data_IF_835211530417
#
_entry.id   IF_835211530417
#
_cell.length_a   1.000
_cell.length_b   1.000
_cell.length_c   1.000
_cell.angle_alpha   90.00
_cell.angle_beta   90.00
_cell.angle_gamma   90.00
#
_symmetry.space_group_name_H-M   'P 1'
#
loop_
_entity.id
_entity.type
_entity.pdbx_description
1 polymer ?
#
# COMPACT_ATOMS: atom_id res chain seq x y z
N UNK A 1 4.41 -3.54 16.00
CA UNK A 1 3.09 -3.08 14.99
C UNK A 1 1.99 -3.41 15.30
N UNK A 2 0.74 -2.60 14.99
CA UNK A 2 -0.29 -3.23 15.63
C UNK A 2 -1.14 -3.88 14.32
N UNK A 3 -0.97 -4.44 13.56
CA UNK A 3 -1.10 -5.03 12.25
C UNK A 3 -1.59 -6.40 12.47
N UNK A 4 -1.34 -6.90 13.26
CA UNK A 4 -1.86 -8.78 13.94
C UNK A 4 -2.91 -8.16 14.81
N UNK A 5 -3.11 -7.40 15.07
CA UNK A 5 -4.17 -7.13 16.48
C UNK A 5 -5.10 -6.34 15.60
N UNK A 6 -5.00 -5.46 14.06
CA UNK A 6 -6.06 -5.55 13.45
C UNK A 6 -6.53 -6.30 12.65
N UNK A 7 -5.36 -7.30 11.85
CA UNK A 7 -6.18 -8.44 11.48
C UNK A 7 -7.00 -8.96 12.86
N UNK A 8 -6.84 -9.89 13.83
CA UNK A 8 -7.86 -10.58 14.47
C UNK A 8 -8.62 -9.39 14.93
N UNK A 9 -9.16 -8.46 14.86
CA UNK A 9 -9.76 -7.77 15.69
C UNK A 9 -10.38 -7.71 14.46
N UNK A 10 -10.56 -7.61 13.06
CA UNK A 10 -11.36 -7.90 11.99
C UNK A 10 -11.81 -9.19 11.44
N UNK A 11 -10.88 -10.28 11.92
CA UNK A 11 -11.37 -11.62 12.09
C UNK A 11 -12.65 -12.02 13.58
N UNK A 12 -12.61 -11.24 14.09
CA UNK A 12 -13.36 -11.27 15.49
C UNK A 12 -15.04 -11.10 15.08
N UNK A 13 -14.84 -9.82 14.09
CA UNK A 13 -16.03 -9.55 13.67
C UNK A 13 -16.56 -10.87 12.47
N UNK A 14 -15.97 -10.78 11.61
CA UNK A 14 -15.98 -11.83 10.90
C UNK A 14 -16.63 -12.85 11.03
N UNK A 15 -16.02 -13.74 12.06
CA UNK A 15 -16.46 -15.03 12.62
C UNK A 15 -17.77 -14.91 14.05
N UNK A 16 -17.71 -13.56 14.66
CA UNK A 16 -18.37 -13.51 15.56
C UNK A 16 -19.55 -12.84 15.08
N UNK A 17 -20.09 -11.26 15.39
CA UNK A 17 -21.16 -9.97 15.08
C UNK A 17 -21.64 -10.08 13.69
N UNK A 18 -20.66 -9.95 13.11
CA UNK A 18 -21.07 -9.79 11.11
C UNK A 18 -21.13 -11.42 10.31
N UNK A 19 -21.02 -12.17 11.69
CA UNK A 19 -21.01 -13.53 10.65
C UNK A 19 -22.56 -13.54 9.85
N UNK A 20 -22.60 -14.35 8.34
CA UNK A 20 -23.87 -14.32 7.39
C UNK A 20 -24.53 -15.89 8.18
N UNK A 21 -25.58 -15.70 9.05
CA UNK A 21 -26.27 -17.04 9.08
C UNK A 21 -26.24 -18.01 8.25
N UNK A 22 -26.66 -17.77 6.62
CA UNK A 22 -26.68 -18.10 5.56
C UNK A 22 -25.34 -18.77 4.89
N UNK A 23 -24.28 -18.23 5.46
CA UNK A 23 -23.43 -18.71 4.89
C UNK A 23 -22.91 -20.25 5.00
N UNK A 24 -23.39 -20.83 5.58
CA UNK A 24 -23.13 -22.76 5.57
C UNK A 24 -21.95 -23.08 6.55
N UNK A 25 -20.96 -21.99 7.69
CA UNK A 25 -20.26 -22.05 8.50
C UNK A 25 -18.91 -21.47 7.74
N UNK A 26 -18.77 -21.08 6.34
CA UNK A 26 -17.36 -20.20 5.92
C UNK A 26 -17.86 -18.80 6.79
N UNK A 27 -16.21 -18.82 6.83
CA UNK A 27 -16.18 -17.10 8.08
C UNK A 27 -16.17 -16.44 6.77
N UNK A 28 -17.21 -15.31 6.40
CA UNK A 28 -17.87 -14.49 5.65
C UNK A 28 -18.56 -13.41 6.10
N UNK A 29 -19.12 -12.35 5.63
CA UNK A 29 -20.03 -11.44 6.46
C UNK A 29 -21.30 -11.64 5.16
N UNK A 30 -22.48 -10.95 5.34
CA UNK A 30 -23.45 -10.98 4.37
C UNK A 30 -22.75 -9.85 3.80
N UNK A 31 -23.08 -10.23 2.26
CA UNK A 31 -23.34 -9.61 1.06
C UNK A 31 -23.76 -7.92 1.41
N UNK A 32 -22.62 -7.16 0.82
CA UNK A 32 -22.69 -5.67 0.67
C UNK A 32 -24.80 -5.28 -0.19
N UNK A 33 -25.21 -4.50 0.71
CA UNK A 33 -26.23 -3.78 -0.29
C UNK A 33 -26.02 -3.29 -1.55
N UNK A 34 -26.98 -3.54 -2.89
CA UNK A 34 -26.06 -2.87 -3.71
C UNK A 34 -25.44 -0.82 -3.92
N UNK A 35 -26.41 -0.74 -3.66
CA UNK A 35 -26.02 1.02 -2.96
C UNK A 35 -24.55 1.47 -2.08
N UNK A 36 -24.10 0.20 -1.62
CA UNK A 36 -22.92 0.08 -0.70
C UNK A 36 -21.76 -0.58 -1.50
N UNK A 37 -21.77 -1.44 -2.87
CA UNK A 37 -20.90 -1.85 -3.54
C UNK A 37 -20.66 -0.67 -5.11
N UNK A 38 -19.36 -0.43 -5.43
CA UNK A 38 -18.80 0.54 -6.10
C UNK A 38 -19.38 -0.04 -7.73
N UNK A 39 -19.87 0.50 -8.58
CA UNK A 39 -20.53 0.40 -9.61
C UNK A 39 -19.19 -0.08 -10.61
N UNK A 40 -19.52 -1.15 -10.61
CA UNK A 40 -18.43 -1.94 -12.42
C UNK A 40 -18.46 -1.49 -13.64
N UNK A 41 -17.25 -1.54 -13.74
CA UNK A 41 -17.39 -1.15 -15.75
C UNK A 41 -17.28 -2.00 -16.57
N UNK A 42 -18.08 -2.13 -17.50
CA UNK A 42 -18.42 -3.31 -18.80
C UNK A 42 -17.85 -4.90 -18.60
N UNK A 43 -18.74 -4.94 -17.28
CA UNK A 43 -19.03 -6.09 -16.72
C UNK A 43 -18.00 -6.68 -16.30
N UNK A 44 -16.42 -6.20 -16.33
CA UNK A 44 -15.25 -6.59 -15.92
C UNK A 44 -14.93 -6.30 -14.35
N UNK A 45 -13.44 -7.04 -14.09
CA UNK A 45 -13.08 -6.70 -12.25
C UNK A 45 -12.90 -5.13 -11.88
N UNK A 46 -12.71 -4.18 -13.37
CA UNK A 46 -12.46 -2.84 -13.22
C UNK A 46 -13.89 -2.06 -12.34
N UNK A 47 -13.39 -1.49 -11.14
CA UNK A 47 -14.46 -0.65 -10.78
C UNK A 47 -14.24 0.91 -10.23
N UNK A 48 -14.83 1.76 -10.05
CA UNK A 48 -14.69 3.02 -10.25
C UNK A 48 -13.81 3.64 -8.80
N UNK A 49 -12.82 2.45 -7.85
CA UNK A 49 -12.01 2.64 -7.46
C UNK A 49 -11.05 3.01 -7.99
N UNK A 50 -11.08 2.83 -9.27
CA UNK A 50 -9.51 3.41 -10.15
C UNK A 50 -9.27 5.20 -10.23
N UNK A 51 -10.86 5.52 -10.25
CA UNK A 51 -10.81 7.14 -10.60
C UNK A 51 -10.67 7.55 -9.08
N UNK A 52 -10.82 6.64 -7.80
CA UNK A 52 -11.13 7.63 -6.81
C UNK A 52 -9.35 7.37 -6.01
N UNK A 53 -8.61 6.20 -6.78
CA UNK A 53 -7.29 6.01 -6.27
C UNK A 53 -6.39 7.14 -7.27
N UNK A 54 -6.90 7.66 -8.78
CA UNK A 54 -6.06 9.00 -9.17
C UNK A 54 -5.98 10.12 -8.46
N UNK A 55 -7.81 10.78 -7.96
CA UNK A 55 -8.32 11.62 -7.20
C UNK A 55 -7.05 11.43 -5.94
N UNK A 56 -6.82 10.38 -5.43
CA UNK A 56 -6.13 10.64 -4.21
C UNK A 56 -4.79 10.95 -4.65
N UNK A 57 -4.28 10.28 -5.68
CA UNK A 57 -2.72 10.74 -5.72
C UNK A 57 -2.28 11.84 -6.34
N UNK A 58 -3.31 12.66 -7.02
CA UNK A 58 -3.68 13.82 -7.70
C UNK A 58 -3.61 14.84 -6.43
N UNK A 59 -4.80 15.16 -4.99
CA UNK A 59 -5.04 14.95 -3.89
C UNK A 59 -3.82 15.25 -3.00
N UNK A 60 -3.20 14.09 -3.06
CA UNK A 60 -1.84 13.80 -2.40
C UNK A 60 -0.25 14.85 -2.85
N UNK A 61 -0.79 15.08 -3.99
CA UNK A 61 0.27 16.10 -5.04
C UNK A 61 0.01 17.38 -4.97
N UNK A 62 -1.33 17.68 -4.71
CA UNK A 62 -1.66 18.79 -4.40
C UNK A 62 -1.38 19.86 -3.07
N UNK A 63 -1.81 18.78 -1.99
CA UNK A 63 -1.38 18.82 -0.57
C UNK A 63 0.03 19.27 -0.43
N UNK A 64 0.73 18.04 -1.04
CA UNK A 64 1.99 18.34 -0.70
C UNK A 64 2.79 19.78 -1.16
N UNK A 65 2.40 19.32 -2.77
CA UNK A 65 2.87 20.99 -3.30
C UNK A 65 2.51 22.31 -3.08
N UNK A 66 1.79 22.62 -2.55
CA UNK A 66 0.64 23.89 -2.51
C UNK A 66 -0.01 24.24 -1.14
N UNK A 67 0.36 23.21 -0.24
CA UNK A 67 -0.26 23.53 1.22
C UNK A 67 1.10 23.87 1.70
N UNK A 68 0.67 24.95 3.02
CA UNK A 68 1.73 25.37 4.27
C UNK A 68 2.38 23.61 5.02
N UNK A 69 0.51 23.03 5.27
CA UNK A 69 1.26 21.46 6.03
C UNK A 69 2.16 20.57 5.27
N UNK A 70 1.98 20.07 3.84
CA UNK A 70 2.96 19.95 2.53
C UNK A 70 4.23 20.66 2.92
N UNK A 71 4.45 21.98 3.14
CA UNK A 71 5.90 22.04 3.29
C UNK A 71 6.19 21.89 4.48
N UNK A 72 5.99 21.55 5.91
CA UNK A 72 6.19 21.94 7.12
C UNK A 72 6.45 20.29 7.16
N UNK A 73 5.67 19.21 6.41
CA UNK A 73 6.13 18.19 6.43
C UNK A 73 7.08 17.79 5.63
N UNK A 74 8.07 18.46 4.44
CA UNK A 74 9.00 18.15 3.86
C UNK A 74 10.00 18.84 4.45
N UNK A 75 9.84 19.79 5.16
CA UNK A 75 11.11 20.47 6.47
C UNK A 75 11.12 19.72 7.45
N UNK A 76 10.69 18.71 8.24
CA UNK A 76 10.48 17.83 8.58
C UNK A 76 11.28 16.44 8.51
N UNK A 77 10.86 15.81 6.84
CA UNK A 77 11.60 15.04 6.55
C UNK A 77 12.89 15.33 5.70
N UNK A 78 13.34 16.41 5.94
CA UNK A 78 14.73 16.98 5.45
C UNK A 78 15.48 17.22 6.69
N UNK A 79 15.40 18.32 7.77
CA UNK A 79 16.14 18.01 8.77
C UNK A 79 15.10 18.38 9.81
N UNK A 80 14.51 17.26 10.76
CA UNK A 80 13.90 17.21 11.93
C UNK A 80 14.16 18.29 13.32
N UNK A 81 15.57 18.64 13.25
CA UNK A 81 16.04 19.62 14.36
C UNK A 81 15.98 21.07 13.56
N UNK A 82 16.21 21.07 12.20
CA UNK A 82 16.01 22.20 11.72
C UNK A 82 14.43 22.88 11.99
N UNK A 83 14.24 21.96 11.36
CA UNK A 83 12.12 22.30 11.79
C UNK A 83 11.71 22.66 13.11
N UNK A 84 12.55 22.07 14.15
CA UNK A 84 12.03 22.34 15.85
C UNK A 84 12.73 24.19 15.17
N UNK A 85 13.30 24.48 14.82
CA UNK A 85 13.89 25.47 15.23
C UNK A 85 13.26 26.52 14.41
N UNK A 86 12.80 26.24 13.24
CA UNK A 86 11.48 27.26 12.63
C UNK A 86 10.31 27.13 12.94
N UNK A 87 10.20 26.72 14.50
CA UNK A 87 9.00 27.03 15.14
C UNK A 87 7.69 26.13 14.28
N UNK A 88 8.29 24.91 13.86
CA UNK A 88 7.48 23.61 13.33
C UNK A 88 6.84 23.01 14.33
N UNK A 89 5.88 23.14 14.80
CA UNK A 89 5.09 21.68 15.44
C UNK A 89 5.35 20.49 14.99
N UNK A 90 6.33 19.62 15.55
CA UNK A 90 6.21 17.64 14.52
C UNK A 90 5.60 17.05 15.17
N UNK A 91 5.38 17.05 16.34
CA UNK A 91 4.79 16.17 17.00
C UNK A 91 3.28 15.91 16.44
N UNK A 92 2.49 17.12 16.47
CA UNK A 92 1.14 17.33 15.82
C UNK A 92 1.36 17.46 14.37
N UNK A 93 2.41 17.25 13.32
CA UNK A 93 2.47 16.97 11.94
C UNK A 93 2.17 15.23 11.90
N UNK A 94 3.26 14.59 13.14
CA UNK A 94 3.42 13.59 12.64
C UNK A 94 2.30 12.87 13.40
N UNK A 95 1.61 13.02 14.11
CA UNK A 95 0.01 12.34 14.67
C UNK A 95 -0.69 12.86 13.64
N UNK A 96 -1.03 14.30 12.74
CA UNK A 96 -1.80 14.65 11.26
C UNK A 96 -1.70 13.45 10.66
N UNK A 97 -0.05 13.36 10.31
CA UNK A 97 0.22 12.53 8.96
C UNK A 97 0.36 11.02 9.09
N UNK A 98 -0.34 10.86 10.36
CA UNK A 98 -0.49 9.27 11.26
C UNK A 98 -1.82 8.97 10.64
N UNK A 99 -2.48 10.18 11.16
CA UNK A 99 -4.18 10.33 10.67
C UNK A 99 -4.99 9.49 9.30
N UNK A 100 -3.81 10.72 8.74
CA UNK A 100 -4.25 11.03 7.10
C UNK A 100 -4.01 9.78 6.49
N UNK A 101 -3.00 9.07 6.97
CA UNK A 101 -2.41 7.73 6.37
C UNK A 101 -2.98 6.55 6.38
N UNK A 102 -3.67 6.61 7.21
CA UNK A 102 -4.60 5.26 8.04
C UNK A 102 -6.03 5.06 7.37
N UNK A 103 -6.04 6.82 7.33
CA UNK A 103 -7.67 7.14 6.13
C UNK A 103 -7.62 6.92 4.84
N UNK A 104 -6.11 7.10 4.27
CA UNK A 104 -6.21 6.65 2.58
C UNK A 104 -6.08 4.98 2.93
N UNK A 105 -5.04 4.41 3.95
CA UNK A 105 -5.24 3.19 3.56
C UNK A 105 -6.89 2.75 4.07
N UNK A 106 -7.57 2.70 5.03
CA UNK A 106 -8.95 2.34 4.99
C UNK A 106 -9.92 2.59 3.94
N UNK A 107 -9.83 3.50 3.40
CA UNK A 107 -10.44 3.80 1.99
C UNK A 107 -9.96 3.03 0.81
N UNK A 108 -8.34 2.82 0.76
CA UNK A 108 -7.94 1.74 -0.33
C UNK A 108 -8.38 0.18 -0.11
N UNK A 109 -8.64 -0.22 1.57
CA UNK A 109 -8.93 -1.10 1.86
C UNK A 109 -11.04 -1.52 1.47
N UNK A 110 -11.69 -0.15 1.92
CA UNK A 110 -12.97 -0.53 1.35
C UNK A 110 -13.18 -0.45 -0.21
N UNK A 111 -12.28 0.34 -0.76
CA UNK A 111 -12.78 0.53 -2.07
C UNK A 111 -12.21 -1.16 -2.67
N UNK A 112 -11.32 -1.90 -2.43
CA UNK A 112 -11.01 -3.60 -2.88
C UNK A 112 -12.26 -4.01 -2.30
N UNK A 113 -13.03 -4.26 -1.20
CA UNK A 113 -13.62 -5.29 -0.13
C UNK A 113 -15.05 -4.81 -1.02
N UNK A 114 -15.52 -3.57 -0.89
CA UNK A 114 -16.52 -2.52 -1.89
C UNK A 114 -16.91 -3.13 -3.30
N UNK A 115 -15.71 -2.82 -3.96
CA UNK A 115 -15.65 -3.35 -5.69
C UNK A 115 -15.87 -4.47 -5.75
N UNK A 116 -14.55 -5.18 -5.86
CA UNK A 116 -14.28 -6.68 -6.03
C UNK A 116 -15.31 -7.60 -5.22
N UNK A 117 -14.66 -8.05 -4.19
CA UNK A 117 -15.41 -9.19 -3.15
C UNK A 117 -16.85 -8.78 -3.21
N UNK A 118 -17.67 -7.40 -2.76
CA UNK A 118 -18.74 -7.25 -2.13
C UNK A 118 -19.25 -7.96 -0.82
N UNK A 119 -18.27 -8.40 -0.28
CA UNK A 119 -18.34 -8.72 0.83
C UNK A 119 -16.94 -9.06 1.98
N UNK A 120 -17.05 -8.59 3.20
CA UNK A 120 -16.23 -9.14 3.77
C UNK A 120 -15.53 -10.85 4.23
N UNK A 121 -14.41 -11.03 3.92
CA UNK A 121 -13.80 -12.39 3.94
C UNK A 121 -12.61 -12.61 4.81
N UNK A 122 -11.85 -13.38 5.17
CA UNK A 122 -10.96 -13.92 6.00
C UNK A 122 -10.14 -13.58 4.71
N UNK A 123 -8.54 -13.45 5.13
CA UNK A 123 -7.80 -12.87 4.25
C UNK A 123 -7.96 -12.48 2.93
N UNK A 124 -8.79 -10.95 3.07
CA UNK A 124 -9.05 -10.17 1.78
C UNK A 124 -7.92 -9.56 1.43
N UNK A 125 -6.74 -9.54 2.36
CA UNK A 125 -5.46 -8.55 1.99
C UNK A 125 -4.21 -9.17 2.25
N UNK A 126 -3.92 -10.38 1.24
CA UNK A 126 -2.38 -10.68 1.08
C UNK A 126 -1.02 -10.51 1.98
N UNK A 127 -1.20 -9.51 1.81
CA UNK A 127 -0.25 -8.16 1.80
C UNK A 127 -0.01 -7.16 1.41
N UNK A 128 -1.25 -6.67 0.80
CA UNK A 128 -0.76 -5.92 -0.05
C UNK A 128 -0.19 -4.25 0.33
N UNK A 129 -0.56 -4.06 1.62
CA UNK A 129 0.33 -3.09 2.35
C UNK A 129 1.97 -3.04 2.21
N UNK A 130 2.19 -4.87 2.21
CA UNK A 130 3.65 -4.78 1.91
C UNK A 130 4.32 -4.81 0.83
N UNK A 131 3.46 -4.57 0.26
CA UNK A 131 3.75 -4.29 -1.85
C UNK A 131 3.82 -3.16 -2.16
N UNK A 132 3.11 -2.40 -1.39
CA UNK A 132 2.93 -0.97 -1.59
C UNK A 132 4.24 -0.41 -1.04
N UNK A 133 4.88 -0.98 0.16
CA UNK A 133 6.06 -0.34 0.54
C UNK A 133 7.19 -0.54 -0.89
N UNK A 134 7.06 -1.47 -1.46
CA UNK A 134 7.55 -1.62 -2.16
C UNK A 134 7.82 -0.95 -4.06
N UNK A 135 6.54 -0.67 -4.32
CA UNK A 135 5.91 0.19 -4.64
C UNK A 135 6.68 2.07 -4.75
N UNK A 136 6.38 1.97 -3.53
CA UNK A 136 6.32 3.48 -2.99
C UNK A 136 8.09 3.44 -3.32
N UNK A 137 8.80 2.37 -2.84
CA UNK A 137 10.82 2.70 -2.86
C UNK A 137 10.93 2.93 -4.53
N UNK A 138 10.38 2.11 -5.04
CA UNK A 138 10.38 1.76 -6.86
C UNK A 138 10.04 3.02 -7.50
N UNK A 139 8.96 3.72 -6.91
CA UNK A 139 8.12 4.76 -7.36
C UNK A 139 9.55 6.15 -7.01
N UNK A 140 10.24 6.19 -5.98
CA UNK A 140 11.14 7.22 -5.19
C UNK A 140 10.10 8.06 -4.37
N UNK A 141 9.04 7.59 -3.95
CA UNK A 141 8.30 8.30 -3.57
C UNK A 141 7.49 9.68 -4.41
N UNK A 142 7.99 9.52 -5.81
CA UNK A 142 7.25 10.49 -6.71
C UNK A 142 6.06 10.03 -7.07
N UNK A 143 4.88 10.62 -6.94
CA UNK A 143 3.20 10.19 -7.34
C UNK A 143 2.95 9.75 -8.75
N UNK A 144 3.31 10.49 -9.45
CA UNK A 144 3.52 10.23 -10.76
C UNK A 144 4.11 8.80 -10.83
N UNK A 145 5.24 8.17 -10.36
CA UNK A 145 5.92 6.74 -10.46
C UNK A 145 5.23 5.82 -9.45
N UNK A 146 4.22 5.85 -8.46
CA UNK A 146 3.61 5.59 -7.65
C UNK A 146 2.14 5.06 -8.86
N UNK A 147 1.87 5.44 -9.88
CA UNK A 147 0.65 5.42 -10.39
C UNK A 147 1.41 4.29 -11.44
N UNK A 148 2.91 4.32 -12.33
CA UNK A 148 3.47 3.59 -13.04
C UNK A 148 3.57 2.20 -12.41
N UNK A 149 4.49 2.29 -11.38
CA UNK A 149 5.09 0.94 -10.51
C UNK A 149 3.80 0.16 -10.09
N UNK A 150 3.17 0.50 -9.51
CA UNK A 150 1.61 -0.23 -8.99
C UNK A 150 1.10 -0.62 -9.95
N UNK A 151 0.73 0.16 -11.40
CA UNK A 151 -0.09 -0.54 -12.37
C UNK A 151 0.90 -1.95 -12.99
N UNK A 152 2.88 -1.98 -13.03
CA UNK A 152 3.38 -2.97 -13.27
C UNK A 152 3.20 -3.83 -12.09
N UNK A 153 2.67 -3.57 -10.95
CA UNK A 153 2.84 -4.57 -9.47
C UNK A 153 1.48 -5.03 -9.79
N UNK A 154 0.62 -4.63 -9.78
CA UNK A 154 -0.81 -5.09 -9.80
C UNK A 154 -0.57 -6.14 -10.96
N UNK A 155 -0.31 -6.05 -12.13
CA UNK A 155 -0.03 -6.93 -13.80
C UNK A 155 0.71 -8.13 -13.10
N UNK A 156 2.04 -8.01 -11.97
CA UNK A 156 2.59 -8.07 -11.98
C UNK A 156 1.94 -9.92 -10.87
N UNK A 157 1.39 -9.07 -9.67
CA UNK A 157 0.67 -9.76 -8.60
C UNK A 157 -0.54 -10.82 -9.28
N UNK A 158 -1.50 -10.49 -10.61
CA UNK A 158 -2.56 -10.60 -10.90
C UNK A 158 -2.16 -12.07 -11.82
N UNK A 159 -0.93 -11.55 -12.60
CA UNK A 159 -0.40 -12.99 -13.16
C UNK A 159 -0.13 -13.95 -12.59
N UNK A 160 0.73 -13.64 -10.97
CA UNK A 160 1.18 -14.33 -10.63
C UNK A 160 0.01 -15.41 -9.94
N UNK A 161 -0.97 -14.58 -9.49
CA UNK A 161 -2.34 -15.45 -9.23
C UNK A 161 -2.57 -16.57 -10.40
N UNK A 162 -2.80 -16.00 -12.03
CA UNK A 162 -3.15 -16.88 -12.63
C UNK A 162 -2.14 -18.05 -13.00
N UNK A 163 -0.66 -17.87 -12.48
CA UNK A 163 0.17 -19.04 -12.73
C UNK A 163 0.56 -19.94 -11.50
N UNK A 164 0.17 -19.40 -10.33
CA UNK A 164 -0.29 -19.78 -9.16
C UNK A 164 -1.43 -21.20 -9.34
N UNK A 165 -2.60 -20.42 -10.02
CA UNK A 165 -4.08 -21.54 -10.56
C UNK A 165 -3.65 -22.55 -11.50
N UNK A 166 -2.90 -21.71 -12.31
CA UNK A 166 -2.62 -22.84 -13.63
C UNK A 166 -1.54 -24.06 -13.30
N UNK A 167 -0.33 -23.28 -13.02
CA UNK A 167 0.98 -23.89 -12.77
C UNK A 167 1.07 -24.60 -11.51
N UNK A 168 0.20 -24.32 -10.66
CA UNK A 168 0.18 -24.57 -9.01
C UNK A 168 1.17 -24.78 -8.14
N UNK A 169 1.94 -23.74 -8.59
CA UNK A 169 2.77 -22.69 -8.16
C UNK A 169 2.41 -22.50 -6.39
N UNK A 170 3.26 -22.49 -5.88
CA UNK A 170 3.54 -21.67 -4.42
C UNK A 170 3.06 -20.61 -4.04
N UNK A 171 2.36 -19.32 -3.58
CA UNK A 171 1.96 -18.41 -3.39
C UNK A 171 3.42 -17.52 -2.92
N UNK A 172 4.04 -18.40 -2.09
CA UNK A 172 6.03 -17.69 -2.07
C UNK A 172 6.45 -17.50 -3.19
N UNK A 173 6.61 -18.25 -4.41
CA UNK A 173 6.97 -17.67 -5.67
C UNK A 173 6.94 -16.03 -6.35
N UNK A 174 5.45 -15.62 -6.25
CA UNK A 174 5.63 -14.04 -6.37
C UNK A 174 6.37 -13.47 -5.28
N UNK A 175 6.30 -13.77 -4.14
CA UNK A 175 6.70 -12.76 -3.21
C UNK A 175 8.19 -13.13 -3.18
N UNK A 176 8.96 -13.56 -3.89
CA UNK A 176 10.20 -13.92 -4.10
C UNK A 176 10.46 -12.93 -4.75
N UNK A 177 9.47 -13.14 -6.15
CA UNK A 177 10.42 -12.46 -7.12
C UNK A 177 9.78 -10.86 -6.74
N UNK A 178 9.11 -10.17 -5.76
CA UNK A 178 8.53 -9.22 -5.54
C UNK A 178 9.67 -8.51 -4.86
N UNK A 179 10.18 -9.68 -3.87
CA UNK A 179 11.98 -9.24 -3.15
C UNK A 179 12.43 -9.00 -3.68
N UNK A 180 13.04 -9.97 -5.13
CA UNK A 180 14.19 -9.81 -5.97
C UNK A 180 13.91 -8.95 -6.78
N UNK A 181 12.59 -8.26 -6.95
CA UNK A 181 12.82 -6.59 -7.81
C UNK A 181 13.29 -5.31 -6.61
N UNK A 182 12.94 -5.66 -5.71
CA UNK A 182 13.19 -4.63 -4.42
C UNK A 182 14.54 -4.69 -4.48
N UNK A 183 15.59 -5.78 -4.30
CA UNK A 183 16.49 -5.95 -3.78
C UNK A 183 17.70 -5.70 -4.94
N UNK A 184 17.32 -6.01 -6.13
CA UNK A 184 17.60 -5.39 -7.71
C UNK A 184 17.49 -3.80 -7.52
N UNK A 185 16.63 -2.97 -7.15
CA UNK A 185 16.22 -2.00 -7.32
C UNK A 185 17.20 -1.31 -5.99
N UNK A 186 17.52 -1.57 -4.87
CA UNK A 186 18.04 -1.57 -3.68
C UNK A 186 19.46 -1.37 -4.23
N UNK A 187 20.43 -2.63 -5.00
CA UNK A 187 21.64 -2.58 -5.13
C UNK A 187 21.56 -1.66 -6.02
N UNK A 188 21.19 -1.63 -7.51
CA UNK A 188 21.05 -0.54 -8.33
C UNK A 188 21.23 0.79 -7.89
N UNK A 189 20.56 1.43 -7.08
CA UNK A 189 20.82 2.76 -6.38
C UNK A 189 22.46 2.69 -5.13
N UNK A 190 22.66 1.67 -4.77
CA UNK A 190 23.88 1.57 -3.78
C UNK A 190 25.32 1.29 -4.97
N UNK A 191 24.89 1.01 -5.68
CA UNK A 191 25.77 0.84 -6.76
C UNK A 191 26.48 2.46 -7.11
N UNK A 192 24.88 3.20 -7.45
CA UNK A 192 25.43 4.33 -8.39
C UNK A 192 25.59 5.58 -7.15
N UNK A 193 25.01 5.21 -5.86
CA UNK A 193 25.46 6.48 -4.71
C UNK A 193 27.05 6.25 -4.41
N UNK A 194 27.36 4.91 -4.18
CA UNK A 194 28.86 4.36 -3.56
C UNK A 194 29.83 3.93 -4.43
N UNK A 195 31.25 4.13 -4.66
CA UNK A 195 31.84 4.52 -5.48
C UNK A 195 32.75 3.73 -4.41
N UNK A 196 33.11 2.38 -4.90
CA UNK A 196 33.93 1.00 -4.07
C UNK A 196 35.35 1.64 -4.47
N UNK A 197 36.07 2.17 -3.22
CA UNK A 197 37.29 2.59 -3.15
C UNK A 197 37.81 1.57 -2.03
N UNK A 198 39.34 0.93 -2.78
CA UNK A 198 39.85 0.01 -2.11
C UNK A 198 41.18 0.28 -1.45
N UNK A 199 41.06 0.85 -0.17
CA UNK A 199 42.00 1.31 0.83
C UNK A 199 42.82 0.01 0.84
N UNK A 200 44.25 0.31 -0.44
CA UNK A 200 45.69 -0.13 -0.20
C UNK A 200 46.20 -0.07 1.62
N UNK A 201 46.05 -1.20 2.05
CA UNK A 201 47.11 -0.64 3.66
C UNK A 201 48.61 -0.88 3.36
N UNK A 202 48.89 0.22 3.29
CA UNK A 202 50.03 0.32 3.17
C UNK A 202 51.02 -0.45 4.28
N UNK A 203 51.90 -1.29 4.01
CA UNK A 203 52.42 -1.73 5.41
C UNK A 203 53.60 -1.38 5.67
N UNK A 204 54.02 -1.06 7.03
CA UNK A 204 54.50 -0.33 7.71
C UNK A 204 56.38 -1.60 7.64
#
# INVERSE_FOLDING_TARGET
>A
MLNYVAIHLVEYYIYGPWRDPSSLGFPMTAPFPASARLPLFFDSRVHLGIFAAIILVLAYRLIIRWTRWGFEIRAIGDNPKAAAYAGILSRRNIVLLLFVSGAVAGMAGMIEISGLQGRLQHGFSPGYGYTAIIVAWLARLNPWGIIIVSFFMGVLLVGGDTLQVVMRLPVASVQVIQGCILFAVLASEFIRNYRVQFIRKERE
#
